data_IF_468668293575
#
_entry.id   IF_468668293575
#
_cell.length_a   1.000
_cell.length_b   1.000
_cell.length_c   1.000
_cell.angle_alpha   90.00
_cell.angle_beta   90.00
_cell.angle_gamma   90.00
#
_symmetry.space_group_name_H-M   'P 1'
#
loop_
_entity.id
_entity.type
_entity.pdbx_description
1 polymer ?
#
# COMPACT_ATOMS: atom_id res chain seq x y z
N UNK A 1 12.58 -3.78 11.23
CA UNK A 1 13.87 -4.08 12.02
C UNK A 1 14.66 -3.45 12.67
N UNK A 2 15.93 -4.01 11.79
CA UNK A 2 17.40 -3.26 11.66
C UNK A 2 17.02 -1.52 11.52
N UNK A 3 16.40 -1.27 10.89
CA UNK A 3 16.38 0.65 10.08
C UNK A 3 15.63 0.92 11.41
N UNK A 4 14.46 0.43 12.03
CA UNK A 4 13.58 0.81 12.70
C UNK A 4 14.38 1.00 14.13
N UNK A 5 15.68 0.35 14.68
CA UNK A 5 16.69 0.64 15.81
C UNK A 5 17.22 1.50 15.62
N UNK A 6 18.10 1.60 14.53
CA UNK A 6 19.17 2.81 13.83
C UNK A 6 18.97 3.83 13.73
N UNK A 7 17.50 4.09 12.99
CA UNK A 7 17.04 5.42 13.30
C UNK A 7 16.52 6.17 14.34
N UNK A 8 15.99 5.31 15.08
CA UNK A 8 16.11 5.57 16.92
C UNK A 8 16.97 5.61 17.55
N UNK A 9 17.58 5.32 17.37
CA UNK A 9 19.32 5.14 17.89
C UNK A 9 19.81 6.61 17.89
N UNK A 10 20.08 7.09 16.08
CA UNK A 10 20.45 8.24 15.70
C UNK A 10 19.35 9.41 16.32
N UNK A 11 18.20 9.26 16.40
CA UNK A 11 17.14 10.19 16.47
C UNK A 11 18.02 10.80 18.05
N UNK A 12 17.80 9.80 19.55
CA UNK A 12 18.21 9.77 20.50
C UNK A 12 20.02 10.20 20.43
N UNK A 13 20.42 10.07 20.14
CA UNK A 13 22.24 10.70 19.69
C UNK A 13 22.26 11.98 19.53
N UNK A 14 21.69 12.59 17.80
CA UNK A 14 20.77 13.61 17.85
C UNK A 14 20.51 15.45 19.01
N UNK A 15 19.58 14.15 19.50
CA UNK A 15 18.61 14.79 20.50
C UNK A 15 19.74 14.81 21.91
N UNK A 16 20.58 14.32 21.98
CA UNK A 16 21.38 14.72 23.12
C UNK A 16 22.26 15.53 22.74
N UNK A 17 23.33 15.65 21.21
CA UNK A 17 24.01 16.49 20.92
C UNK A 17 23.15 18.11 20.85
N UNK A 18 21.94 18.32 20.89
CA UNK A 18 21.63 19.51 20.57
C UNK A 18 21.69 20.16 21.15
N UNK A 19 21.62 21.72 20.78
CA UNK A 19 22.28 23.14 22.10
C UNK A 19 20.86 23.08 23.02
N UNK A 20 19.69 22.29 22.11
CA UNK A 20 18.70 22.16 23.43
C UNK A 20 17.62 21.02 23.73
N UNK A 21 18.66 19.91 24.63
CA UNK A 21 18.17 18.26 24.61
C UNK A 21 16.89 18.37 24.65
N UNK A 22 16.00 17.95 24.67
CA UNK A 22 14.77 17.67 25.18
C UNK A 22 14.70 16.28 25.75
N UNK A 23 14.24 16.76 27.36
CA UNK A 23 14.85 15.04 27.74
C UNK A 23 13.82 14.02 28.04
N UNK A 24 12.45 14.31 28.10
CA UNK A 24 11.13 13.51 27.65
C UNK A 24 11.13 12.97 26.46
N UNK A 25 11.55 13.49 25.24
CA UNK A 25 11.93 13.23 23.80
C UNK A 25 12.66 11.86 23.82
N UNK A 26 14.13 12.14 24.42
CA UNK A 26 15.17 11.11 24.55
C UNK A 26 14.87 9.81 25.14
N UNK A 27 14.67 10.06 26.30
CA UNK A 27 13.82 8.98 27.52
C UNK A 27 12.64 8.39 26.64
N UNK A 28 11.88 8.70 26.06
CA UNK A 28 10.44 8.23 25.26
C UNK A 28 11.17 6.85 24.45
N UNK A 29 12.39 7.90 22.79
CA UNK A 29 12.76 6.82 22.39
C UNK A 29 13.86 6.46 23.06
N UNK A 30 14.22 5.75 23.93
CA UNK A 30 14.88 5.26 24.54
C UNK A 30 14.20 3.78 25.11
N UNK A 31 13.30 4.41 25.93
CA UNK A 31 12.45 3.16 26.32
C UNK A 31 11.58 2.29 25.89
N UNK A 32 11.34 3.16 24.35
CA UNK A 32 10.58 2.29 22.91
C UNK A 32 11.32 1.88 21.85
N UNK A 33 12.80 1.94 22.50
CA UNK A 33 13.67 1.10 21.36
C UNK A 33 12.86 0.02 20.55
N UNK A 34 12.79 -0.98 21.85
CA UNK A 34 12.65 -2.33 21.78
C UNK A 34 11.37 -2.29 20.97
N UNK A 35 10.27 -1.80 21.51
CA UNK A 35 8.67 -1.90 21.03
C UNK A 35 8.89 -1.19 19.60
N UNK A 36 10.00 -0.74 18.67
CA UNK A 36 10.06 0.24 17.52
C UNK A 36 10.78 -1.02 16.73
N UNK A 37 11.58 -1.94 17.36
CA UNK A 37 12.29 -2.77 16.56
C UNK A 37 11.39 -3.90 16.62
N UNK A 38 10.35 -4.00 17.66
CA UNK A 38 9.47 -5.41 17.47
C UNK A 38 8.04 -4.79 16.35
N UNK A 39 7.66 -3.94 16.60
CA UNK A 39 6.79 -3.23 15.61
C UNK A 39 7.29 -3.59 14.16
N UNK A 40 8.50 -3.13 14.25
CA UNK A 40 9.15 -2.95 12.70
C UNK A 40 9.59 -4.73 12.23
N UNK A 41 9.59 -5.58 13.13
CA UNK A 41 9.42 -7.34 12.85
C UNK A 41 7.89 -7.18 12.37
N UNK A 42 6.78 -7.14 13.15
CA UNK A 42 5.97 -7.69 13.01
C UNK A 42 4.83 -6.52 12.21
N UNK A 43 5.16 -5.48 11.83
CA UNK A 43 4.45 -4.18 11.12
C UNK A 43 3.66 -5.13 9.56
N UNK A 44 4.23 -5.82 8.96
CA UNK A 44 3.59 -7.01 7.99
C UNK A 44 3.42 -8.45 8.65
N UNK A 45 3.23 -8.56 9.55
CA UNK A 45 2.76 -10.40 9.30
C UNK A 45 1.42 -10.43 9.46
N UNK A 46 0.40 -9.76 9.31
CA UNK A 46 -0.72 -9.72 9.27
C UNK A 46 -0.95 -10.00 7.59
N UNK A 47 -0.32 -9.72 6.84
CA UNK A 47 -0.58 -10.32 5.29
C UNK A 47 -0.51 -11.47 5.15
N UNK A 48 -1.22 -11.99 4.17
CA UNK A 48 -1.43 -13.23 3.77
C UNK A 48 -0.84 -13.20 2.34
N UNK A 49 -1.34 -14.61 1.64
CA UNK A 49 -0.77 -14.76 0.08
C UNK A 49 -1.09 -13.81 -0.77
N UNK A 50 0.15 -13.64 -1.71
CA UNK A 50 -0.10 -12.52 -2.66
C UNK A 50 -0.60 -10.71 -1.76
N UNK A 51 -0.68 -10.45 -0.57
CA UNK A 51 -0.99 -9.63 0.04
C UNK A 51 -1.90 -8.90 -0.70
N UNK A 52 -1.42 -7.79 -1.48
CA UNK A 52 -2.74 -6.83 -1.77
C UNK A 52 -3.78 -7.29 -2.18
N UNK A 53 -3.48 -8.81 -3.00
CA UNK A 53 -4.68 -9.50 -3.67
C UNK A 53 -5.88 -10.22 -2.39
N UNK A 54 -5.39 -10.46 -1.05
CA UNK A 54 -6.07 -11.00 -0.16
C UNK A 54 -6.90 -9.91 0.84
N UNK A 55 -5.78 -8.81 1.05
CA UNK A 55 -6.00 -7.44 1.93
C UNK A 55 -7.20 -7.14 1.33
N UNK A 56 -7.77 -6.88 0.01
CA UNK A 56 -8.79 -6.00 -0.35
C UNK A 56 -10.15 -7.34 -0.18
N UNK A 57 -9.82 -8.53 -0.61
CA UNK A 57 -11.09 -9.60 -0.19
C UNK A 57 -11.63 -9.27 1.52
N UNK A 58 -10.10 -9.51 2.29
CA UNK A 58 -10.30 -8.94 3.43
C UNK A 58 -11.32 -8.31 3.88
N UNK A 59 -10.95 -7.12 3.49
CA UNK A 59 -11.52 -5.90 3.89
C UNK A 59 -12.86 -5.69 3.14
N UNK A 60 -12.72 -6.11 1.94
CA UNK A 60 -14.33 -6.06 0.90
C UNK A 60 -15.31 -6.85 2.29
N UNK A 61 -15.30 -8.73 1.74
CA UNK A 61 -16.18 -9.10 2.46
C UNK A 61 -16.12 -9.52 3.72
N UNK A 62 -15.21 -9.13 4.87
CA UNK A 62 -14.78 -9.63 5.83
C UNK A 62 -14.94 -8.51 6.77
N UNK A 63 -14.51 -7.44 6.92
CA UNK A 63 -13.97 -5.64 7.16
C UNK A 63 -12.77 -6.28 8.37
N UNK A 64 -12.32 -6.93 7.97
CA UNK A 64 -10.68 -7.22 8.80
C UNK A 64 -9.07 -6.55 7.65
N UNK A 65 -8.87 -5.69 8.66
CA UNK A 65 -7.39 -5.04 7.41
C UNK A 65 -6.60 -6.10 8.40
N UNK A 66 -5.37 -5.99 7.64
CA UNK A 66 -3.36 -6.52 7.85
C UNK A 66 -3.97 -5.81 8.45
N UNK A 67 -3.63 -4.82 9.42
CA UNK A 67 -3.35 -4.39 10.70
C UNK A 67 -3.56 -4.80 11.77
N UNK A 68 -4.72 -5.18 11.77
CA UNK A 68 -5.90 -6.22 12.78
C UNK A 68 -4.96 -7.10 12.69
N UNK A 69 -5.35 -8.13 11.75
CA UNK A 69 -4.61 -9.21 11.83
C UNK A 69 -3.26 -9.54 12.83
N UNK A 70 -2.63 -8.98 11.88
CA UNK A 70 -1.27 -8.27 12.79
C UNK A 70 -1.24 -8.30 14.29
N UNK A 71 -2.14 -7.46 14.94
CA UNK A 71 -2.21 -7.24 16.40
C UNK A 71 -2.47 -8.36 17.38
N UNK A 72 -3.48 -9.59 16.45
CA UNK A 72 -3.90 -10.62 16.81
C UNK A 72 -3.08 -11.76 17.02
N UNK A 73 -2.10 -11.46 15.91
CA UNK A 73 -0.98 -12.63 15.75
C UNK A 73 0.26 -12.29 16.57
N UNK A 74 0.39 -10.75 16.86
CA UNK A 74 1.84 -10.32 18.15
C UNK A 74 0.91 -10.39 19.36
N UNK A 75 -0.44 -10.58 19.81
CA UNK A 75 -0.85 -11.36 21.09
C UNK A 75 -0.26 -12.30 20.87
N UNK A 76 -0.56 -13.39 20.50
CA UNK A 76 0.09 -15.04 19.95
C UNK A 76 1.34 -14.95 20.99
N UNK A 77 2.41 -14.31 20.63
CA UNK A 77 3.63 -13.56 21.40
C UNK A 77 3.91 -13.32 22.35
N UNK A 78 2.69 -12.58 23.24
CA UNK A 78 3.01 -12.23 24.95
C UNK A 78 3.58 -12.29 25.51
N UNK A 79 4.12 -13.76 25.94
CA UNK A 79 4.56 -14.21 26.94
C UNK A 79 6.35 -14.19 26.84
N UNK A 80 6.85 -14.18 25.54
CA UNK A 80 7.83 -14.01 24.67
C UNK A 80 8.59 -12.92 24.66
N UNK A 81 7.26 -11.62 24.51
CA UNK A 81 7.64 -10.34 24.01
C UNK A 81 7.81 -9.40 25.38
N UNK A 82 6.73 -9.97 26.85
CA UNK A 82 6.68 -9.46 27.61
C UNK A 82 8.28 -9.92 28.43
N UNK A 83 8.47 -11.29 28.13
CA UNK A 83 9.57 -11.78 29.13
C UNK A 83 11.26 -10.50 28.60
N UNK A 84 10.92 -10.70 27.69
CA UNK A 84 12.25 -9.45 26.94
C UNK A 84 11.69 -7.84 27.41
N UNK A 85 10.64 -7.79 28.74
CA UNK A 85 10.32 -6.28 28.75
C UNK A 85 9.60 -5.57 27.44
N UNK A 86 9.46 -6.09 26.55
CA UNK A 86 9.01 -5.25 25.35
C UNK A 86 7.09 -5.35 25.60
N UNK A 87 5.97 -4.51 26.14
CA UNK A 87 5.12 -4.56 25.93
C UNK A 87 4.03 -4.73 24.41
N UNK A 88 3.26 -5.59 24.93
CA UNK A 88 2.48 -6.12 23.72
C UNK A 88 1.80 -4.94 23.00
N UNK A 89 1.06 -3.97 24.27
CA UNK A 89 0.31 -3.27 24.29
C UNK A 89 0.64 -1.83 23.20
N UNK A 90 1.89 -1.88 23.33
CA UNK A 90 2.97 -0.61 22.91
C UNK A 90 3.34 -1.08 21.27
N UNK A 91 3.68 -2.19 21.10
CA UNK A 91 3.87 -2.75 19.52
C UNK A 91 2.62 -2.64 18.80
N UNK A 92 1.78 -3.24 19.06
CA UNK A 92 0.44 -2.69 18.68
C UNK A 92 -0.23 -1.63 18.21
N UNK A 93 -0.27 -0.57 19.18
CA UNK A 93 -0.09 0.58 19.07
C UNK A 93 0.84 1.54 18.17
N UNK A 94 2.07 0.86 17.77
CA UNK A 94 3.14 1.46 17.40
C UNK A 94 2.68 0.95 15.48
N UNK A 95 2.14 -0.76 15.41
CA UNK A 95 1.81 -0.95 14.38
C UNK A 95 0.23 -0.48 13.70
N UNK A 96 -0.84 -0.24 14.63
CA UNK A 96 -1.83 0.37 14.38
C UNK A 96 -2.21 1.81 14.26
N UNK A 97 -0.98 2.62 14.17
CA UNK A 97 -1.16 4.07 14.33
C UNK A 97 -1.48 4.41 15.63
N UNK A 98 -1.67 4.27 16.89
CA UNK A 98 -2.41 4.79 17.55
C UNK A 98 -1.66 4.46 19.06
N UNK A 99 -0.11 5.07 18.69
CA UNK A 99 0.95 4.98 19.90
C UNK A 99 0.42 6.71 20.29
N UNK A 100 1.12 6.99 21.80
CA UNK A 100 0.66 8.22 22.38
C UNK A 100 1.39 9.25 21.29
N UNK A 101 2.71 8.32 21.02
CA UNK A 101 3.34 9.89 20.29
C UNK A 101 3.48 9.69 18.99
N UNK A 102 3.56 10.70 17.64
CA UNK A 102 3.40 10.52 16.28
C UNK A 102 4.40 10.03 16.16
N UNK A 103 5.52 10.49 16.16
CA UNK A 103 7.07 10.17 15.59
C UNK A 103 6.95 8.77 16.36
N UNK A 104 6.57 7.58 16.89
CA UNK A 104 6.92 6.29 17.36
C UNK A 104 6.58 5.54 15.83
N UNK A 105 5.22 5.83 15.64
CA UNK A 105 4.26 5.12 14.66
C UNK A 105 4.71 5.43 13.32
N UNK A 106 5.51 6.79 13.32
CA UNK A 106 5.79 7.58 11.61
C UNK A 106 7.22 6.74 11.56
N UNK A 107 8.10 6.22 12.39
CA UNK A 107 9.40 5.46 11.97
C UNK A 107 9.35 4.26 11.43
N UNK A 108 8.05 3.82 11.76
CA UNK A 108 7.74 2.33 10.76
C UNK A 108 6.37 2.74 10.31
N UNK A 109 5.75 3.38 10.00
CA UNK A 109 4.64 3.75 9.24
C UNK A 109 4.24 5.57 9.14
N UNK A 110 5.04 6.38 8.15
CA UNK A 110 5.16 7.33 8.22
C UNK A 110 5.64 8.02 6.38
N UNK A 111 5.77 9.30 6.19
CA UNK A 111 5.96 9.22 4.62
C UNK A 111 7.17 9.27 4.52
N UNK A 112 7.95 9.08 5.30
CA UNK A 112 9.60 8.57 5.03
C UNK A 112 9.81 7.26 6.20
N UNK A 113 9.31 7.04 6.36
CA UNK A 113 9.69 5.26 7.17
C UNK A 113 10.75 4.66 7.00
N UNK A 114 11.05 4.08 7.74
CA UNK A 114 11.72 2.50 7.60
C UNK A 114 11.46 1.57 6.93
N UNK A 115 10.16 1.19 6.21
CA UNK A 115 9.77 0.38 5.75
C UNK A 115 9.69 0.38 3.90
N UNK A 116 9.50 1.93 4.47
CA UNK A 116 9.57 2.37 2.60
C UNK A 116 10.95 2.38 2.19
N UNK A 117 11.93 2.84 2.87
CA UNK A 117 13.16 2.45 2.88
C UNK A 117 13.82 1.49 2.53
N UNK A 118 13.20 0.31 3.28
CA UNK A 118 13.98 -1.44 3.02
C UNK A 118 13.36 -1.65 1.71
N UNK A 119 11.99 -1.53 1.75
CA UNK A 119 11.30 -2.15 0.29
C UNK A 119 11.57 -1.41 -0.80
N UNK A 120 11.87 -0.39 -0.83
CA UNK A 120 12.55 0.58 -1.99
C UNK A 120 13.86 -0.08 -2.54
N UNK A 121 14.69 -0.14 -1.61
CA UNK A 121 16.17 -0.58 -1.67
C UNK A 121 16.06 -2.13 -1.84
N UNK A 122 15.53 -3.15 -1.28
CA UNK A 122 15.09 -4.80 -1.30
C UNK A 122 15.14 -4.93 -2.62
N UNK A 123 13.54 -4.39 -3.01
CA UNK A 123 12.90 -4.55 -4.21
C UNK A 123 13.68 -4.20 -5.02
N UNK A 124 14.00 -3.21 -5.47
CA UNK A 124 15.15 -2.96 -6.51
C UNK A 124 16.56 -3.42 -6.62
N UNK A 125 16.95 -3.98 -5.67
CA UNK A 125 18.13 -4.89 -5.43
C UNK A 125 17.62 -5.87 -6.44
N UNK A 126 15.98 -6.85 -5.64
CA UNK A 126 16.24 -8.25 -6.13
C UNK A 126 15.82 -8.39 -8.02
N UNK A 127 14.73 -7.66 -8.12
CA UNK A 127 14.37 -6.87 -9.32
C UNK A 127 15.45 -5.90 -10.81
N UNK A 128 16.59 -6.04 -10.09
CA UNK A 128 17.87 -5.77 -11.31
C UNK A 128 18.31 -4.52 -11.42
N UNK A 129 17.15 -2.82 -10.66
CA UNK A 129 17.43 -1.93 -11.21
C UNK A 129 18.69 -1.35 -10.00
N UNK A 130 18.56 -1.70 -9.14
CA UNK A 130 19.58 -1.67 -8.17
C UNK A 130 20.22 0.16 -7.82
N UNK A 131 18.44 0.17 -7.44
CA UNK A 131 18.45 1.49 -7.12
C UNK A 131 19.35 1.54 -5.58
N UNK A 132 20.32 3.31 -5.40
CA UNK A 132 20.70 2.41 -3.51
C UNK A 132 20.75 4.63 -3.43
N UNK A 133 21.29 4.95 -2.22
CA UNK A 133 21.36 6.07 -1.59
C UNK A 133 22.26 5.84 -0.61
N UNK A 134 22.59 7.20 -0.07
CA UNK A 134 23.46 6.91 1.08
C UNK A 134 22.59 6.98 2.41
N UNK A 135 22.49 5.63 2.77
CA UNK A 135 21.28 5.71 4.09
C UNK A 135 21.88 6.29 5.25
N UNK A 136 22.32 6.49 5.29
CA UNK A 136 23.68 7.17 6.68
C UNK A 136 22.99 8.62 6.49
N UNK A 137 23.57 9.26 5.40
CA UNK A 137 23.76 10.58 5.08
C UNK A 137 21.89 10.46 5.21
N UNK A 138 20.81 9.86 4.46
CA UNK A 138 19.40 10.27 4.91
C UNK A 138 18.83 10.31 5.93
N UNK A 139 19.12 9.59 7.01
CA UNK A 139 18.78 8.94 8.44
C UNK A 139 19.59 10.11 9.10
N UNK A 140 20.86 10.99 8.77
CA UNK A 140 21.04 11.61 9.39
C UNK A 140 20.50 13.28 9.20
N UNK A 141 19.48 13.68 8.05
CA UNK A 141 18.75 14.45 8.15
C UNK A 141 17.12 14.33 8.80
N UNK A 142 16.91 12.94 9.13
CA UNK A 142 15.66 13.17 9.85
C UNK A 142 15.69 13.53 10.92
N UNK A 143 14.63 14.27 11.74
CA UNK A 143 14.79 14.66 12.90
C UNK A 143 13.03 14.60 13.51
N UNK A 144 12.92 14.53 14.91
CA UNK A 144 11.57 14.85 15.57
C UNK A 144 10.96 16.45 15.83
N UNK A 145 10.22 16.59 14.38
CA UNK A 145 9.67 18.28 14.74
C UNK A 145 8.62 18.14 16.03
N UNK A 146 8.89 19.66 16.28
CA UNK A 146 8.10 19.76 17.30
C UNK A 146 8.41 20.31 18.49
N UNK A 147 7.71 20.81 19.86
CA UNK A 147 8.13 21.35 20.52
C UNK A 147 8.29 20.21 22.06
N UNK A 148 8.81 20.60 23.10
CA UNK A 148 8.84 19.56 24.44
C UNK A 148 7.66 19.76 25.21
N UNK A 149 7.35 20.77 25.35
CA UNK A 149 6.04 21.02 26.13
C UNK A 149 4.76 20.22 25.70
N UNK A 150 4.73 19.55 24.27
CA UNK A 150 3.49 18.41 23.77
C UNK A 150 4.20 17.97 22.77
N UNK A 151 4.72 16.55 23.13
CA UNK A 151 5.06 15.39 22.51
C UNK A 151 4.28 14.56 21.52
N UNK A 152 3.15 14.79 22.37
CA UNK A 152 1.99 14.69 21.49
C UNK A 152 1.49 14.70 19.90
N UNK A 153 2.01 15.96 19.84
CA UNK A 153 2.16 16.85 18.46
C UNK A 153 3.59 16.43 18.16
N UNK A 154 4.51 15.50 18.39
CA UNK A 154 5.85 15.78 17.37
C UNK A 154 5.73 14.77 16.54
N UNK A 155 5.99 14.79 15.65
CA UNK A 155 6.34 14.14 13.99
C UNK A 155 7.53 14.42 13.96
N UNK A 156 8.02 13.04 12.43
CA UNK A 156 9.02 12.97 12.30
C UNK A 156 9.02 14.18 10.77
N UNK A 157 10.12 14.18 10.74
CA UNK A 157 10.38 15.71 9.62
C UNK A 157 11.58 15.49 9.00
N UNK A 158 12.25 16.81 8.56
CA UNK A 158 13.86 16.90 7.81
C UNK A 158 14.09 18.12 8.33
N UNK A 159 15.58 18.05 8.33
CA UNK A 159 16.29 18.89 8.53
C UNK A 159 16.03 20.45 7.78
N UNK A 160 15.81 21.42 7.75
CA UNK A 160 15.38 22.55 6.73
C UNK A 160 17.16 22.96 6.23
N UNK A 161 17.56 21.88 5.22
CA UNK A 161 18.52 22.31 4.79
C UNK A 161 18.59 22.17 2.92
N UNK A 162 19.41 22.26 2.38
CA UNK A 162 19.69 21.89 0.94
C UNK A 162 20.18 20.58 0.94
N UNK A 163 20.39 20.14 1.63
CA UNK A 163 21.04 18.35 1.83
C UNK A 163 19.59 17.54 2.24
N UNK A 164 19.31 17.84 3.36
CA UNK A 164 17.86 17.35 3.54
C UNK A 164 16.90 17.04 2.41
N UNK A 165 16.41 18.57 1.63
CA UNK A 165 15.75 18.59 0.85
C UNK A 165 16.45 17.69 -0.36
N UNK A 166 17.46 17.50 -0.75
CA UNK A 166 18.09 16.81 -2.01
C UNK A 166 17.72 15.20 -1.81
N UNK A 167 18.24 15.12 -0.76
CA UNK A 167 17.72 13.49 -0.07
C UNK A 167 16.38 12.91 -0.28
N UNK A 168 15.56 13.96 0.19
CA UNK A 168 13.83 13.52 0.11
C UNK A 168 13.53 13.40 -1.48
N UNK A 169 13.93 14.38 -2.17
CA UNK A 169 13.88 14.32 -3.81
C UNK A 169 14.29 13.37 -4.14
N UNK A 170 15.53 12.75 -3.96
CA UNK A 170 16.23 11.55 -4.05
C UNK A 170 15.29 10.07 -4.28
N UNK A 171 15.20 10.38 -2.45
CA UNK A 171 14.10 8.89 -2.49
C UNK A 171 13.03 8.87 -2.75
N UNK A 172 12.18 10.06 -2.76
CA UNK A 172 10.68 10.45 -3.99
C UNK A 172 10.80 9.77 -5.32
N UNK A 173 11.97 10.34 -5.72
CA UNK A 173 12.17 9.90 -7.32
C UNK A 173 12.34 8.28 -7.74
N UNK A 174 12.99 7.25 -6.45
CA UNK A 174 13.58 6.10 -6.48
C UNK A 174 12.19 5.38 -5.77
N UNK A 175 11.33 6.47 -5.29
CA UNK A 175 10.24 5.72 -5.09
C UNK A 175 8.87 5.21 -5.78
N UNK A 176 9.00 6.62 -6.28
CA UNK A 176 8.00 6.90 -7.57
C UNK A 176 8.13 5.56 -8.75
N UNK A 177 9.81 5.89 -8.87
CA UNK A 177 9.90 4.99 -10.01
C UNK A 177 9.46 3.34 -9.62
N UNK A 178 9.71 2.92 -8.51
CA UNK A 178 9.45 1.39 -8.12
C UNK A 178 8.01 1.43 -8.90
N UNK A 179 6.92 2.58 -7.95
CA UNK A 179 5.94 1.96 -8.55
C UNK A 179 5.35 2.01 -9.91
N UNK A 180 6.14 2.85 -10.67
CA UNK A 180 6.26 2.54 -12.35
C UNK A 180 6.58 1.39 -12.85
N UNK A 181 7.78 1.30 -12.48
CA UNK A 181 8.69 0.07 -12.95
C UNK A 181 8.40 -1.03 -12.49
N UNK A 182 7.82 -1.65 -11.15
CA UNK A 182 8.01 -2.71 -10.82
C UNK A 182 6.30 -3.12 -10.31
N UNK A 183 5.59 -2.08 -8.96
CA UNK A 183 4.23 -2.64 -8.29
C UNK A 183 3.31 -2.38 -9.60
N UNK A 184 3.37 -1.52 -10.47
CA UNK A 184 2.48 -1.08 -11.28
C UNK A 184 2.60 -1.56 -12.59
N UNK A 185 3.65 -2.60 -13.31
CA UNK A 185 4.07 -3.31 -14.15
C UNK A 185 2.75 -4.00 -14.79
N UNK A 186 2.73 -3.73 -16.15
CA UNK A 186 1.40 -4.01 -16.80
C UNK A 186 1.16 -5.28 -16.53
N UNK A 187 1.82 -6.77 -16.69
CA UNK A 187 1.55 -7.83 -16.70
C UNK A 187 1.57 -8.10 -15.07
N UNK A 188 2.31 -7.84 -14.14
CA UNK A 188 2.15 -8.00 -12.64
C UNK A 188 0.73 -7.36 -12.39
N UNK A 189 0.47 -6.25 -12.72
CA UNK A 189 -1.33 -5.69 -12.11
C UNK A 189 -1.88 -6.27 -13.09
N UNK A 190 -2.06 -7.01 -14.13
CA UNK A 190 -3.21 -7.76 -14.86
C UNK A 190 -3.13 -9.06 -13.64
N UNK A 191 -1.97 -9.91 -13.96
CA UNK A 191 -2.11 -11.11 -13.02
C UNK A 191 -3.12 -11.05 -11.47
N UNK A 192 -2.26 -10.03 -11.00
CA UNK A 192 -3.01 -9.74 -9.45
C UNK A 192 -4.33 -9.44 -9.56
N UNK A 193 -5.22 -8.89 -10.24
CA UNK A 193 -6.44 -8.42 -10.78
C UNK A 193 -7.31 -9.44 -11.09
N UNK A 194 -6.94 -10.69 -12.05
CA UNK A 194 -7.47 -11.75 -12.71
C UNK A 194 -7.30 -13.00 -11.41
N UNK A 195 -6.31 -12.89 -10.43
CA UNK A 195 -6.30 -13.63 -9.09
C UNK A 195 -7.06 -12.70 -7.77
N UNK A 196 -6.73 -11.73 -7.94
CA UNK A 196 -8.06 -11.14 -6.97
C UNK A 196 -9.51 -11.71 -7.96
N UNK A 197 -9.65 -11.68 -8.52
CA UNK A 197 -11.41 -12.08 -9.38
C UNK A 197 -11.47 -13.35 -8.95
N UNK A 198 -10.96 -14.35 -9.06
CA UNK A 198 -11.25 -15.72 -9.18
C UNK A 198 -11.38 -15.91 -7.46
N UNK A 199 -10.24 -15.27 -6.35
CA UNK A 199 -10.60 -15.27 -5.12
C UNK A 199 -12.14 -15.16 -4.64
N UNK A 200 -12.52 -14.19 -5.11
CA UNK A 200 -14.12 -13.41 -5.57
C UNK A 200 -14.72 -14.48 -6.03
N UNK A 201 -14.34 -14.93 -6.75
CA UNK A 201 -15.66 -16.13 -7.28
C UNK A 201 -15.46 -17.47 -6.62
N UNK A 202 -14.23 -18.10 -5.65
CA UNK A 202 -14.32 -19.06 -5.32
C UNK A 202 -14.99 -18.74 -3.64
N UNK A 203 -14.71 -18.04 -2.94
CA UNK A 203 -15.25 -17.39 -1.46
C UNK A 203 -16.71 -17.59 -1.48
N UNK A 204 -17.59 -17.54 -2.94
CA UNK A 204 -18.69 -17.41 -3.07
C UNK A 204 -19.23 -19.11 -3.06
N UNK A 205 -18.76 -19.93 -3.71
CA UNK A 205 -18.88 -20.82 -4.06
C UNK A 205 -18.12 -22.03 -2.89
N UNK A 206 -17.23 -21.88 -2.47
CA UNK A 206 -16.62 -22.66 -1.54
C UNK A 206 -15.74 -22.34 -0.12
N UNK A 207 -16.72 -22.89 1.16
CA UNK A 207 -16.99 -22.66 2.26
C UNK A 207 -15.49 -23.02 2.69
N UNK A 208 -15.38 -23.87 2.46
CA UNK A 208 -13.48 -24.30 2.37
C UNK A 208 -12.52 -23.17 2.91
N UNK A 209 -12.59 -21.59 1.45
CA UNK A 209 -11.26 -21.18 1.45
C UNK A 209 -12.12 -19.98 2.16
N UNK A 210 -13.64 -19.97 2.87
CA UNK A 210 -13.90 -18.73 3.72
C UNK A 210 -13.34 -19.13 4.94
N UNK A 211 -13.65 -20.28 5.23
CA UNK A 211 -13.06 -20.79 6.72
C UNK A 211 -11.69 -20.37 6.44
N UNK A 212 -10.09 -21.23 5.77
CA UNK A 212 -9.31 -20.88 5.65
C UNK A 212 -8.56 -19.27 6.06
N UNK A 213 -9.72 -18.04 5.56
CA UNK A 213 -9.26 -17.04 5.20
C UNK A 213 -9.51 -16.24 6.93
N UNK A 214 -11.20 -16.69 7.53
CA UNK A 214 -11.72 -16.63 8.63
C UNK A 214 -10.99 -17.02 10.16
N UNK A 215 -10.34 -18.29 9.68
CA UNK A 215 -9.63 -18.69 11.23
C UNK A 215 -8.81 -18.24 11.68
N UNK A 216 -7.76 -17.23 12.60
CA UNK A 216 -6.79 -17.24 12.63
C UNK A 216 -5.81 -18.07 12.16
N UNK A 217 -5.81 -19.37 13.03
CA UNK A 217 -4.83 -20.43 13.21
C UNK A 217 -4.72 -20.78 11.31
N UNK A 218 -5.76 -21.01 10.91
CA UNK A 218 -5.65 -21.64 9.25
C UNK A 218 -4.90 -20.19 8.61
N UNK A 219 -5.29 -19.24 8.85
CA UNK A 219 -4.79 -18.13 8.29
C UNK A 219 -3.41 -17.91 8.26
N UNK A 220 -2.54 -18.24 9.48
CA UNK A 220 -1.33 -18.13 9.61
C UNK A 220 -0.80 -19.11 9.03
N UNK A 221 -1.09 -20.48 8.66
CA UNK A 221 -1.16 -21.52 7.92
C UNK A 221 -1.20 -21.42 6.14
N UNK A 222 -1.67 -20.02 6.24
CA UNK A 222 -2.04 -19.95 4.61
C UNK A 222 -1.10 -19.39 4.00
N UNK A 223 -0.38 -20.48 2.92
CA UNK A 223 0.50 -19.59 1.93
C UNK A 223 0.70 -19.49 0.64
N UNK A 224 0.93 -19.10 -0.35
CA UNK A 224 0.65 -18.66 -2.02
C UNK A 224 0.49 -20.20 -2.35
N UNK A 225 0.94 -21.50 -1.76
CA UNK A 225 0.66 -22.65 -2.73
C UNK A 225 -0.86 -23.41 -2.25
N UNK A 226 -0.91 -23.07 -0.91
CA UNK A 226 -2.20 -23.59 0.12
C UNK A 226 -3.51 -23.10 -0.92
N UNK A 227 -3.21 -21.30 -0.80
CA UNK A 227 -4.27 -20.83 -1.53
C UNK A 227 -4.63 -21.55 -2.98
N UNK A 228 -3.37 -21.23 -3.61
CA UNK A 228 -3.34 -22.04 -5.27
C UNK A 228 -3.70 -22.90 -5.54
N UNK A 229 -3.79 -23.82 -4.87
CA UNK A 229 -4.19 -24.99 -4.62
C UNK A 229 -5.86 -25.41 -4.43
N UNK A 230 -6.32 -24.70 -3.51
CA UNK A 230 -7.66 -24.33 -2.89
C UNK A 230 -8.58 -23.48 -3.79
N UNK A 231 -7.75 -22.88 -4.73
CA UNK A 231 -8.52 -22.05 -5.68
C UNK A 231 -8.56 -22.90 -7.08
N UNK A 232 -7.88 -23.72 -7.67
CA UNK A 232 -8.03 -25.23 -8.16
C UNK A 232 -8.73 -26.25 -8.03
N UNK A 233 -8.72 -26.47 -6.60
CA UNK A 233 -9.56 -27.25 -6.40
C UNK A 233 -11.04 -26.56 -6.45
N UNK A 234 -11.72 -25.32 -6.38
CA UNK A 234 -12.79 -25.12 -6.48
C UNK A 234 -13.65 -25.00 -8.12
N UNK A 235 -12.63 -25.67 -9.02
CA UNK A 235 -13.07 -25.66 -10.73
C UNK A 235 -13.36 -24.38 -10.71
N UNK A 236 -14.02 -24.61 -12.71
CA UNK A 236 -14.73 -23.11 -13.09
C UNK A 236 -13.81 -22.05 -13.16
N UNK A 237 -14.13 -20.89 -13.03
CA UNK A 237 -13.43 -19.68 -13.41
C UNK A 237 -12.30 -19.46 -12.40
N UNK A 238 -12.20 -19.87 -11.20
CA UNK A 238 -10.84 -19.66 -10.14
C UNK A 238 -9.73 -20.60 -10.92
N UNK A 239 -10.40 -22.16 -11.31
CA UNK A 239 -8.81 -22.57 -11.58
C UNK A 239 -8.56 -22.02 -13.03
N UNK A 240 -9.83 -21.82 -13.66
CA UNK A 240 -9.07 -21.39 -15.62
C UNK A 240 -8.01 -19.89 -15.27
N UNK A 241 -8.38 -19.03 -14.04
CA UNK A 241 -7.44 -18.18 -13.80
C UNK A 241 -5.86 -18.36 -13.81
N UNK A 242 -6.49 -19.50 -12.38
CA UNK A 242 -4.79 -20.11 -11.77
C UNK A 242 -3.86 -20.82 -12.77
N UNK A 243 -4.57 -21.58 -13.41
CA UNK A 243 -4.05 -22.58 -14.79
C UNK A 243 -3.13 -21.23 -15.85
N UNK A 244 -4.26 -20.09 -16.32
CA UNK A 244 -4.17 -19.38 -16.77
C UNK A 244 -2.19 -18.29 -16.59
N UNK A 245 -2.57 -18.00 -14.47
CA UNK A 245 -1.43 -17.44 -14.52
C UNK A 245 0.03 -18.17 -14.88
N UNK A 246 0.03 -19.19 -13.39
CA UNK A 246 0.99 -20.46 -12.96
C UNK A 246 1.00 -21.41 -14.12
N UNK A 247 0.85 -21.68 -14.69
CA UNK A 247 0.65 -22.79 -15.83
C UNK A 247 1.29 -22.33 -17.49
N UNK A 248 0.51 -21.37 -17.88
CA UNK A 248 0.28 -20.75 -18.98
C UNK A 248 0.99 -19.52 -19.38
N UNK A 249 0.96 -19.09 -18.25
CA UNK A 249 1.83 -17.33 -18.63
C UNK A 249 0.39 -16.31 -19.23
N UNK A 250 -0.61 -17.03 -19.83
CA UNK A 250 -1.46 -16.34 -20.69
C UNK A 250 -2.60 -15.35 -19.50
N UNK A 251 -1.73 -14.37 -19.99
CA UNK A 251 -2.99 -13.28 -18.85
C UNK A 251 -3.80 -12.52 -19.70
N UNK A 252 -4.91 -11.50 -19.19
CA UNK A 252 -5.90 -10.83 -20.01
C UNK A 252 -4.40 -9.65 -20.72
N UNK A 253 -5.33 -9.15 -22.03
CA UNK A 253 -4.87 -8.11 -22.50
C UNK A 253 -5.08 -6.87 -22.02
N UNK A 254 -4.89 -5.73 -21.93
CA UNK A 254 -5.10 -4.41 -21.73
C UNK A 254 -5.41 -4.18 -23.44
N UNK A 255 -6.84 -3.74 -23.14
CA UNK A 255 -7.44 -3.57 -24.61
C UNK A 255 -7.83 -1.40 -24.15
N UNK A 256 -7.61 -1.35 -22.98
CA UNK A 256 -7.62 0.46 -22.81
C UNK A 256 -6.87 0.31 -21.88
N UNK A 257 -6.44 1.90 -21.84
CA UNK A 257 -5.81 2.38 -20.58
C UNK A 257 -5.78 4.07 -20.51
N UNK A 258 -6.72 4.50 -20.47
CA UNK A 258 -6.74 6.36 -20.11
C UNK A 258 -7.08 6.56 -18.78
N UNK A 259 -6.53 8.32 -18.67
CA UNK A 259 -6.83 8.83 -17.61
C UNK A 259 -8.43 9.11 -17.49
N UNK A 260 -8.87 9.50 -15.83
CA UNK A 260 -10.20 9.58 -15.71
C UNK A 260 -10.80 10.59 -16.18
N UNK A 261 -10.11 11.73 -16.00
CA UNK A 261 -9.98 13.77 -16.79
C UNK A 261 -10.62 13.28 -18.83
N UNK A 262 -10.11 12.13 -19.67
CA UNK A 262 -10.85 11.84 -20.79
C UNK A 262 -12.21 11.69 -20.43
N UNK A 263 -12.84 11.32 -19.54
CA UNK A 263 -14.36 11.10 -19.61
C UNK A 263 -15.00 12.39 -18.85
N UNK A 264 -16.41 12.38 -19.29
CA UNK A 264 -17.22 13.44 -18.71
C UNK A 264 -17.99 12.63 -17.49
N UNK A 265 -17.39 13.51 -16.33
CA UNK A 265 -17.58 13.18 -15.57
C UNK A 265 -18.88 14.25 -14.46
N UNK A 266 -19.84 13.96 -14.86
CA UNK A 266 -21.18 14.76 -14.39
C UNK A 266 -21.96 14.00 -13.15
N UNK A 267 -21.81 12.51 -13.02
CA UNK A 267 -22.63 12.15 -12.09
C UNK A 267 -21.99 11.74 -10.88
N UNK A 268 -22.86 12.71 -9.79
CA UNK A 268 -22.56 12.86 -8.56
C UNK A 268 -21.82 11.97 -7.91
N UNK A 269 -23.01 10.80 -7.84
CA UNK A 269 -22.49 9.58 -7.18
C UNK A 269 -21.52 9.06 -7.60
N UNK A 270 -21.18 8.73 -8.92
CA UNK A 270 -19.41 8.16 -9.25
C UNK A 270 -18.29 8.83 -8.77
N UNK A 271 -18.93 10.64 -8.65
CA UNK A 271 -17.95 11.05 -8.33
C UNK A 271 -17.50 10.91 -6.72
N UNK A 272 -18.51 10.95 -5.99
CA UNK A 272 -18.48 10.40 -4.15
C UNK A 272 -17.58 9.40 -3.82
N UNK A 273 -18.30 8.21 -4.73
CA UNK A 273 -17.69 7.13 -4.77
C UNK A 273 -16.10 7.22 -5.11
N UNK A 274 -15.75 7.81 -6.28
CA UNK A 274 -14.31 7.66 -7.11
C UNK A 274 -13.39 7.99 -5.87
N UNK A 275 -13.62 9.36 -5.12
CA UNK A 275 -13.18 10.13 -4.50
C UNK A 275 -12.79 9.77 -2.75
N UNK A 276 -14.06 8.92 -2.91
CA UNK A 276 -13.71 8.51 -1.71
C UNK A 276 -12.59 7.49 -1.21
N UNK A 277 -11.73 7.80 0.46
CA UNK A 277 -10.60 6.80 0.20
C UNK A 277 -10.70 5.43 0.24
N UNK A 278 -9.65 4.53 -0.33
CA UNK A 278 -9.62 3.49 -0.63
C UNK A 278 -10.98 3.04 -1.32
N UNK A 279 -11.34 3.02 -1.77
CA UNK A 279 -12.67 2.44 -2.69
C UNK A 279 -12.55 2.18 -4.33
N UNK A 280 -11.37 2.40 -4.97
CA UNK A 280 -10.96 2.18 -6.16
C UNK A 280 -11.44 0.71 -6.95
N UNK A 281 -11.01 -0.02 -6.01
CA UNK A 281 -11.39 -1.33 -6.27
C UNK A 281 -12.88 -2.30 -6.03
N UNK A 282 -13.22 -1.82 -4.98
CA UNK A 282 -14.73 -1.48 -4.60
C UNK A 282 -15.43 -1.26 -6.31
N UNK A 283 -15.34 -0.31 -6.60
CA UNK A 283 -15.77 0.46 -8.24
C UNK A 283 -15.47 -0.19 -9.30
N UNK A 284 -13.89 -0.77 -8.92
CA UNK A 284 -13.25 -1.19 -10.27
C UNK A 284 -14.07 -2.85 -10.37
N UNK A 285 -14.59 -3.33 -9.37
CA UNK A 285 -15.13 -4.76 -9.12
C UNK A 285 -16.62 -4.42 -9.81
N UNK A 286 -17.52 -3.25 -9.45
CA UNK A 286 -18.90 -2.90 -9.50
C UNK A 286 -18.90 -3.03 -11.56
N UNK A 287 -17.58 -2.13 -12.05
CA UNK A 287 -17.56 -2.02 -13.43
C UNK A 287 -17.38 -3.40 -13.96
N UNK A 288 -16.47 -4.34 -13.31
CA UNK A 288 -15.74 -5.62 -14.06
C UNK A 288 -17.22 -6.73 -14.36
N UNK A 289 -18.16 -6.15 -13.02
CA UNK A 289 -19.60 -7.24 -13.05
C UNK A 289 -20.71 -6.53 -14.43
N UNK A 290 -20.82 -5.60 -14.45
CA UNK A 290 -21.43 -5.25 -15.45
C UNK A 290 -21.01 -4.88 -16.82
N UNK A 291 -19.61 -4.76 -16.85
CA UNK A 291 -19.09 -4.90 -18.51
C UNK A 291 -18.71 -6.89 -18.87
N UNK A 292 -18.79 -7.24 -17.52
CA UNK A 292 -18.96 -9.25 -18.30
C UNK A 292 -19.72 -9.75 -18.53
N UNK A 293 -20.95 -8.89 -17.74
CA UNK A 293 -22.37 -9.42 -18.36
C UNK A 293 -22.74 -9.20 -19.95
N UNK A 294 -22.17 -8.00 -20.52
CA UNK A 294 -22.30 -7.84 -21.27
C UNK A 294 -22.06 -8.48 -22.98
N UNK A 295 -21.22 -8.80 -22.41
CA UNK A 295 -20.42 -9.83 -23.11
C UNK A 295 -20.19 -11.44 -23.22
N UNK A 296 -20.39 -12.09 -22.38
CA UNK A 296 -19.90 -13.67 -21.83
C UNK A 296 -20.90 -14.27 -20.97
N UNK A 297 -21.52 -15.19 -20.78
CA UNK A 297 -21.76 -16.40 -19.59
C UNK A 297 -20.77 -16.46 -18.70
N UNK A 298 -19.92 -16.00 -19.01
CA UNK A 298 -18.39 -16.27 -18.16
C UNK A 298 -18.11 -15.16 -17.18
N UNK A 299 -18.18 -15.38 -16.03
CA UNK A 299 -17.88 -14.09 -15.09
C UNK A 299 -16.41 -13.55 -14.71
N UNK A 300 -16.10 -12.10 -14.89
CA UNK A 300 -15.10 -11.35 -14.71
C UNK A 300 -14.38 -11.73 -16.57
N UNK A 301 -15.06 -11.52 -17.61
CA UNK A 301 -13.97 -11.94 -18.44
C UNK A 301 -13.94 -10.70 -19.66
N UNK A 302 -13.88 -9.79 -18.40
CA UNK A 302 -13.25 -8.17 -18.89
C UNK A 302 -13.51 -7.52 -17.18
N UNK A 303 -12.18 -7.06 -17.15
CA UNK A 303 -11.95 -6.49 -15.70
C UNK A 303 -11.85 -5.25 -15.79
N UNK A 304 -12.30 -4.50 -15.59
CA UNK A 304 -11.99 -3.02 -15.07
C UNK A 304 -10.83 -2.83 -13.89
N UNK A 305 -9.45 -1.94 -13.53
CA UNK A 305 -8.86 -1.15 -12.77
C UNK A 305 -8.73 -0.47 -12.78
N UNK A 306 -9.21 0.33 -11.75
CA UNK A 306 -8.95 2.09 -11.53
C UNK A 306 -7.68 2.14 -10.34
N UNK A 307 -6.81 2.76 -11.30
CA UNK A 307 -5.41 3.25 -10.48
C UNK A 307 -5.20 4.23 -10.12
N UNK A 308 -5.33 4.69 -8.71
CA UNK A 308 -4.58 5.81 -8.30
C UNK A 308 -3.07 6.14 -8.22
N UNK A 309 -2.36 6.99 -8.58
CA UNK A 309 -1.17 6.99 -8.48
C UNK A 309 -0.82 7.20 -7.12
N UNK A 310 0.12 6.47 -6.50
CA UNK A 310 0.46 6.56 -4.98
C UNK A 310 1.80 8.29 -5.02
N UNK A 311 0.78 9.40 -4.08
CA UNK A 311 1.54 10.72 -4.15
C UNK A 311 2.10 10.26 -2.99
N UNK A 312 3.33 11.20 -2.37
CA UNK A 312 3.90 11.36 -1.06
C UNK A 312 2.92 11.86 0.12
N UNK A 313 2.77 10.98 1.03
CA UNK A 313 2.01 11.76 1.97
C UNK A 313 2.83 13.64 2.90
N UNK A 314 2.84 14.11 3.42
CA UNK A 314 3.19 15.62 3.76
C UNK A 314 4.10 15.61 4.59
N UNK A 315 5.34 15.61 4.23
CA UNK A 315 6.68 15.79 4.69
C UNK A 315 7.00 16.94 5.14
N UNK A 316 7.36 17.24 6.52
CA UNK A 316 7.35 18.71 7.58
C UNK A 316 9.27 18.59 7.15
N UNK A 317 9.07 20.07 7.11
CA UNK A 317 10.57 20.25 7.88
C UNK A 317 10.91 21.52 9.06
N UNK A 318 12.04 21.51 9.40
CA UNK A 318 12.67 21.86 10.68
C UNK A 318 12.31 23.56 10.67
N UNK A 319 10.96 24.05 10.29
CA UNK A 319 10.43 25.46 9.98
C UNK A 319 8.76 25.81 9.68
N UNK A 320 9.03 26.75 10.97
CA UNK A 320 7.73 27.41 11.13
C UNK A 320 7.25 28.54 10.29
N UNK A 321 6.44 28.61 9.74
CA UNK A 321 6.23 30.14 8.77
C UNK A 321 5.75 31.58 9.74
N UNK A 322 5.17 32.00 8.89
CA UNK A 322 4.90 33.53 9.95
C UNK A 322 3.75 33.44 11.04
N UNK A 323 2.38 32.32 10.68
CA UNK A 323 1.45 32.26 11.82
C UNK A 323 1.95 31.26 12.67
N UNK A 324 3.05 30.43 12.37
CA UNK A 324 3.69 29.48 13.59
C UNK A 324 2.92 27.62 12.98
N UNK A 325 2.56 27.81 11.47
CA UNK A 325 2.01 26.53 11.40
C UNK A 325 3.70 25.92 10.64
N UNK A 326 3.74 24.39 10.56
CA UNK A 326 4.56 23.48 10.35
C UNK A 326 5.01 23.91 8.57
N UNK A 327 6.17 24.17 8.02
CA UNK A 327 6.03 23.80 6.79
C UNK A 327 6.69 22.84 6.00
N UNK A 328 5.45 22.37 4.80
CA UNK A 328 5.68 21.16 4.14
C UNK A 328 6.90 21.49 3.09
N UNK A 329 8.05 20.46 3.07
CA UNK A 329 8.74 20.02 2.26
C UNK A 329 8.53 20.28 0.48
N UNK A 330 7.67 20.52 0.19
CA UNK A 330 6.90 20.75 -1.39
C UNK A 330 7.13 22.39 -1.60
N UNK A 331 6.91 22.99 -0.36
CA UNK A 331 7.09 24.38 -0.89
C UNK A 331 8.59 24.97 -1.12
N UNK A 332 9.75 23.97 -0.65
CA UNK A 332 10.57 24.02 -0.48
C UNK A 332 11.49 23.36 -1.46
N UNK A 333 10.56 22.73 -2.72
CA UNK A 333 11.18 21.89 -3.95
C UNK A 333 10.22 21.83 -5.00
N UNK A 334 10.58 22.15 -6.26
CA UNK A 334 9.73 22.27 -7.47
C UNK A 334 9.31 20.83 -7.87
N UNK A 335 10.69 19.74 -7.51
CA UNK A 335 10.17 18.21 -7.65
C UNK A 335 9.47 17.35 -7.23
N UNK A 336 9.55 17.70 -6.09
CA UNK A 336 8.43 16.81 -4.80
C UNK A 336 6.96 17.62 -4.93
N UNK A 337 7.11 19.33 -5.33
CA UNK A 337 5.78 19.46 -5.98
C UNK A 337 5.30 18.94 -7.27
N UNK A 338 5.92 18.98 -8.24
CA UNK A 338 5.65 18.05 -9.57
C UNK A 338 5.12 16.50 -8.77
N UNK A 339 6.06 15.69 -7.94
CA UNK A 339 5.40 14.40 -7.65
C UNK A 339 4.45 14.35 -6.83
N UNK A 340 3.19 15.30 -6.18
CA UNK A 340 2.82 15.34 -5.40
C UNK A 340 1.37 15.55 -6.53
N UNK A 341 1.22 15.39 -7.67
CA UNK A 341 -0.01 15.46 -8.49
C UNK A 341 -0.40 14.44 -8.34
N UNK A 342 -1.95 13.92 -7.61
CA UNK A 342 -2.68 13.01 -7.78
C UNK A 342 -3.65 12.04 -9.57
N UNK A 343 -2.90 11.03 -10.02
CA UNK A 343 -3.32 11.02 -11.16
C UNK A 343 -4.27 9.82 -11.11
N UNK A 344 -5.54 9.34 -11.66
CA UNK A 344 -6.68 8.44 -12.05
C UNK A 344 -6.35 7.99 -13.13
N UNK A 345 -6.23 5.96 -13.24
CA UNK A 345 -5.87 6.04 -14.78
C UNK A 345 -7.24 4.85 -14.53
N UNK A 346 -8.01 4.67 -15.66
CA UNK A 346 -8.83 3.47 -15.82
C UNK A 346 -8.41 2.84 -16.89
N UNK A 347 -7.74 1.05 -16.48
CA UNK A 347 -7.92 0.37 -16.99
C UNK A 347 -8.55 -1.05 -17.31
N UNK A 348 -8.65 -1.72 -19.20
CA UNK A 348 -9.89 -2.91 -18.81
C UNK A 348 -8.29 -3.59 -19.67
N UNK A 349 -8.84 -5.33 -18.45
CA UNK A 349 -8.43 -6.32 -19.38
C UNK A 349 -9.23 -6.96 -19.97
N UNK A 350 -8.77 -7.19 -20.61
CA UNK A 350 -10.03 -9.02 -21.52
C UNK A 350 -9.04 -10.15 -21.50
N UNK A 351 -9.99 -11.05 -21.42
CA UNK A 351 -9.81 -12.14 -21.68
C UNK A 351 -9.51 -12.53 -23.27
N UNK A 352 -8.40 -13.00 -23.86
CA UNK A 352 -7.67 -13.11 -25.41
C UNK A 352 -8.92 -13.62 -25.87
N UNK A 353 -10.24 -14.48 -25.53
CA UNK A 353 -11.33 -15.32 -26.12
C UNK A 353 -12.03 -14.35 -26.72
N UNK A 354 -12.61 -13.40 -25.91
CA UNK A 354 -13.18 -12.36 -25.86
C UNK A 354 -13.15 -11.53 -26.78
N UNK A 355 -11.86 -11.39 -27.10
CA UNK A 355 -11.52 -10.38 -28.42
C UNK A 355 -11.80 -11.10 -29.71
N UNK A 356 -11.08 -11.92 -30.07
CA UNK A 356 -11.37 -12.91 -30.68
C UNK A 356 -13.15 -12.85 -31.52
N UNK A 357 -13.86 -13.30 -30.15
CA UNK A 357 -15.29 -13.31 -31.13
C UNK A 357 -16.26 -12.19 -30.95
N UNK A 358 -15.87 -11.04 -29.77
CA UNK A 358 -16.65 -9.61 -30.04
C UNK A 358 -15.72 -8.63 -30.75
N UNK A 359 -16.03 -8.14 -31.80
CA UNK A 359 -15.48 -7.32 -32.51
C UNK A 359 -15.37 -5.64 -32.19
N UNK A 360 -16.70 -5.43 -31.38
CA UNK A 360 -17.11 -4.55 -30.01
C UNK A 360 -15.89 -4.01 -29.11
N UNK A 361 -14.88 -5.04 -28.47
CA UNK A 361 -13.85 -4.98 -27.75
C UNK A 361 -12.40 -5.31 -28.20
N UNK A 362 -12.67 -4.80 -29.71
CA UNK A 362 -11.29 -4.05 -30.50
C UNK A 362 -10.94 -3.05 -30.94
N UNK A 363 -11.81 -2.07 -30.48
CA UNK A 363 -11.41 -0.59 -30.42
C UNK A 363 -11.61 0.07 -29.23
N UNK A 364 -10.59 0.59 -29.20
CA UNK A 364 -10.71 1.82 -28.11
C UNK A 364 -11.79 2.88 -27.25
N UNK A 365 -12.77 3.23 -28.87
CA UNK A 365 -13.74 4.36 -29.00
C UNK A 365 -15.23 3.61 -28.41
N UNK A 366 -15.00 2.23 -28.62
CA UNK A 366 -16.47 1.32 -28.13
C UNK A 366 -16.40 1.17 -26.87
N UNK A 367 -14.71 0.96 -26.41
CA UNK A 367 -14.90 0.29 -24.81
C UNK A 367 -15.16 2.19 -24.29
N UNK A 368 -14.33 3.02 -24.28
CA UNK A 368 -14.58 4.01 -24.49
C UNK A 368 -16.13 4.49 -23.65
N UNK A 369 -17.11 4.22 -25.20
CA UNK A 369 -18.33 4.86 -24.86
C UNK A 369 -19.39 4.11 -23.75
N UNK A 370 -19.10 2.75 -23.87
CA UNK A 370 -19.34 1.52 -22.76
C UNK A 370 -19.18 2.08 -21.35
N UNK A 371 -17.62 2.59 -21.06
CA UNK A 371 -17.21 2.94 -20.06
C UNK A 371 -18.53 4.33 -19.47
N UNK A 372 -18.20 4.99 -20.36
CA UNK A 372 -18.73 6.42 -20.09
C UNK A 372 -20.47 6.02 -20.11
N UNK A 373 -21.17 5.48 -20.82
CA UNK A 373 -22.42 5.19 -20.24
C UNK A 373 -23.05 4.57 -18.86
N UNK A 374 -22.15 3.41 -18.65
CA UNK A 374 -21.68 2.93 -16.72
C UNK A 374 -21.38 4.20 -16.17
N UNK A 375 -20.83 5.05 -16.31
CA UNK A 375 -20.60 5.95 -15.61
C UNK A 375 -21.58 7.27 -15.35
N UNK A 376 -21.98 7.73 -16.75
CA UNK A 376 -23.65 8.38 -16.83
C UNK A 376 -24.54 7.88 -16.22
N UNK A 377 -24.87 6.65 -15.89
CA UNK A 377 -25.63 5.54 -15.19
C UNK A 377 -25.85 5.05 -13.83
N UNK A 378 -24.29 5.64 -13.25
CA UNK A 378 -23.39 5.27 -11.42
C UNK A 378 -24.78 5.18 -10.42
#
# INVERSE_FOLDING_TARGET
>A
MFLAEKLASLLVKKEETSSKPRADLIENLKNNRNSLMAAGFFHDVGHGPFSHVLDFILESQFNVSHESLATEIVKKFEQELEADSIPVNQVNNIITKKAKYPFLWEIINGPLDVDKVDYVLRDSYHVGLRYSFDLDHFFDQVLVLGGEEDLEKCQLGMANSSQAIACVELFLLLWKNMYTLVYLAESSRIAEKMLEKAILVAIKNNSEIVDEIKDLEKYIDLDETKLTNLLIKSEGFSKNVCERIFKKLDLYICAFNKNIHEFNLQNQNFLEELWKQNNEDNISDKISQKLSEDVSSEPYSVICDIIRTKTPKEIYVNERDKEGEPVEIKQKSKVISALSEPEVTLKIYIQPEVIKTNKMWTTEKTIKTKIQKLIDNW
#
